data_IF_258840497767
#
_entry.id   IF_258840497767
#
_cell.length_a   1.000
_cell.length_b   1.000
_cell.length_c   1.000
_cell.angle_alpha   90.00
_cell.angle_beta   90.00
_cell.angle_gamma   90.00
#
_symmetry.space_group_name_H-M   'P 1'
#
loop_
_entity.id
_entity.type
_entity.pdbx_description
1 polymer ?
#
# COMPACT_ATOMS: atom_id res chain seq x y z
N UNK A 1 -11.43 15.96 -6.18
CA UNK A 1 -10.55 16.79 -5.79
C UNK A 1 -9.46 16.65 -4.59
N UNK A 2 -10.83 16.11 -3.35
CA UNK A 2 -9.72 16.23 -2.51
C UNK A 2 -9.00 15.31 -2.20
N UNK A 3 -9.61 13.74 -2.49
CA UNK A 3 -8.93 12.44 -2.73
C UNK A 3 -7.67 12.97 -3.30
N UNK A 4 -7.45 13.42 -4.90
CA UNK A 4 -6.39 13.72 -5.63
C UNK A 4 -5.23 14.21 -4.67
N UNK A 5 -5.88 15.24 -4.09
CA UNK A 5 -4.50 16.43 -3.32
C UNK A 5 -4.30 15.47 -1.87
N UNK A 6 -5.07 14.86 -1.21
CA UNK A 6 -4.10 14.22 -0.41
C UNK A 6 -3.60 13.11 -1.10
N UNK A 7 -3.46 12.15 -2.27
CA UNK A 7 -2.90 11.23 -2.75
C UNK A 7 -1.49 11.96 -3.26
N UNK A 8 -1.73 13.70 -4.02
CA UNK A 8 -0.46 13.99 -4.36
C UNK A 8 0.00 13.86 -3.05
N UNK A 9 -0.44 14.96 -2.66
CA UNK A 9 0.46 14.92 -1.06
C UNK A 9 1.36 13.70 -0.34
N UNK A 10 0.70 12.39 -0.39
CA UNK A 10 1.24 11.22 0.10
C UNK A 10 2.45 10.81 -0.55
N UNK A 11 2.81 11.01 -2.44
CA UNK A 11 3.32 10.86 -3.31
C UNK A 11 4.24 11.95 -2.76
N UNK A 12 3.82 12.95 -2.47
CA UNK A 12 5.94 14.04 -2.37
C UNK A 12 6.02 13.30 -0.71
N UNK A 13 5.51 13.44 -0.10
CA UNK A 13 5.75 12.66 1.30
C UNK A 13 7.04 11.11 1.07
N UNK A 14 6.44 10.60 0.00
CA UNK A 14 6.65 9.11 0.09
C UNK A 14 8.13 9.22 -0.76
N UNK A 15 8.10 10.30 -1.92
CA UNK A 15 9.11 11.27 -2.22
C UNK A 15 10.57 11.27 -1.93
N UNK A 16 10.23 12.04 -0.78
CA UNK A 16 11.38 12.48 0.62
C UNK A 16 11.16 11.31 1.14
N UNK A 17 10.51 10.45 1.59
CA UNK A 17 10.87 9.83 2.48
C UNK A 17 12.14 8.34 1.76
N UNK A 18 11.64 8.14 0.20
CA UNK A 18 12.32 7.10 -0.19
C UNK A 18 13.94 7.59 -0.48
N UNK A 19 13.82 9.15 -1.24
CA UNK A 19 14.93 9.59 -1.41
C UNK A 19 16.11 9.54 0.25
N UNK A 20 15.85 9.77 1.22
CA UNK A 20 16.42 9.72 2.31
C UNK A 20 16.38 8.00 2.69
N UNK A 21 15.71 7.28 2.48
CA UNK A 21 16.24 6.11 2.58
C UNK A 21 17.22 5.32 1.62
N UNK A 22 17.04 6.02 0.76
CA UNK A 22 18.30 4.70 -0.75
C UNK A 22 17.26 3.95 -0.60
N UNK A 23 18.25 3.11 -2.18
CA UNK A 23 17.33 2.48 -2.86
C UNK A 23 17.43 0.89 -1.97
N UNK A 24 18.15 0.62 -1.56
CA UNK A 24 18.72 -0.72 -1.11
C UNK A 24 17.51 -1.00 0.55
N UNK A 25 17.74 0.07 1.20
CA UNK A 25 16.82 -0.04 2.42
C UNK A 25 15.42 0.21 1.98
N UNK A 26 15.06 0.55 0.99
CA UNK A 26 13.33 1.34 0.75
C UNK A 26 13.22 0.16 -0.09
N UNK A 27 13.93 -0.89 -1.25
CA UNK A 27 13.32 -2.31 -1.43
C UNK A 27 13.03 -3.38 0.00
N UNK A 28 13.78 -3.26 0.69
CA UNK A 28 13.61 -4.40 2.12
C UNK A 28 12.21 -3.83 2.42
N UNK A 29 12.18 -2.97 3.19
CA UNK A 29 11.01 -2.13 3.37
C UNK A 29 9.44 -1.83 2.34
N UNK A 30 9.67 -1.78 1.12
CA UNK A 30 8.89 -2.44 0.19
C UNK A 30 8.16 -4.07 0.75
N UNK A 31 9.45 -4.78 0.10
CA UNK A 31 9.10 -6.50 0.48
C UNK A 31 8.13 -6.55 1.58
N UNK A 32 8.68 -6.11 2.86
CA UNK A 32 8.44 -6.48 4.27
C UNK A 32 6.97 -5.73 4.11
N UNK A 33 6.75 -4.71 3.41
CA UNK A 33 5.23 -4.41 3.41
C UNK A 33 4.48 -5.29 2.73
N UNK A 34 4.66 -5.55 1.65
CA UNK A 34 3.76 -6.49 0.71
C UNK A 34 3.47 -7.30 1.51
N UNK A 35 4.83 -8.27 2.05
CA UNK A 35 4.73 -9.33 3.06
C UNK A 35 3.82 -9.57 4.26
N UNK A 36 3.82 -8.12 5.15
CA UNK A 36 3.00 -7.81 5.91
C UNK A 36 1.33 -7.83 5.35
N UNK A 37 1.55 -7.02 4.47
CA UNK A 37 0.02 -6.29 3.98
C UNK A 37 -0.91 -7.73 3.56
N UNK A 38 -0.23 -8.81 3.00
CA UNK A 38 -0.75 -10.16 2.43
C UNK A 38 -1.38 -10.90 3.70
N UNK A 39 -0.67 -10.86 4.64
CA UNK A 39 -0.65 -11.25 5.96
C UNK A 39 -2.40 -10.62 6.68
N UNK A 40 -1.62 -8.93 6.84
CA UNK A 40 -3.05 -8.81 7.16
C UNK A 40 -4.44 -8.77 6.60
N UNK A 41 -4.10 -8.80 5.42
CA UNK A 41 -5.85 -9.20 4.69
C UNK A 41 -5.48 -10.61 4.75
N UNK A 42 -5.22 -11.86 4.76
CA UNK A 42 -5.40 -12.83 5.24
C UNK A 42 -5.91 -13.18 7.07
N UNK A 43 -5.40 -12.26 7.75
CA UNK A 43 -6.03 -12.43 8.84
C UNK A 43 -6.69 -11.78 9.18
N UNK A 44 -6.99 -10.56 8.60
CA UNK A 44 -7.99 -9.48 9.12
C UNK A 44 -9.60 -10.20 8.73
N UNK A 45 -9.69 -10.87 6.94
CA UNK A 45 -10.36 -11.32 6.62
C UNK A 45 -10.87 -12.82 7.43
N UNK A 46 -9.89 -13.72 7.62
CA UNK A 46 -10.27 -14.82 8.49
C UNK A 46 -11.30 -14.32 9.82
N UNK A 47 -10.59 -13.52 10.75
CA UNK A 47 -11.09 -13.30 12.05
C UNK A 47 -12.54 -12.02 11.81
N UNK A 48 -12.60 -11.25 10.70
CA UNK A 48 -13.45 -10.72 10.36
C UNK A 48 -14.78 -11.70 9.28
N UNK A 49 -14.87 -12.96 9.01
CA UNK A 49 -15.78 -13.76 8.33
C UNK A 49 -17.19 -13.56 8.76
N UNK A 50 -17.50 -13.51 9.86
CA UNK A 50 -18.47 -13.59 10.73
C UNK A 50 -19.50 -12.00 10.57
N UNK A 51 -18.48 -11.32 10.60
CA UNK A 51 -19.12 -9.73 10.21
C UNK A 51 -19.72 -9.50 9.74
N UNK A 52 -20.68 -8.59 9.90
CA UNK A 52 -21.62 -8.00 9.10
C UNK A 52 -20.92 -6.37 8.46
N UNK A 53 -21.25 -6.38 6.95
CA UNK A 53 -20.44 -5.81 6.19
C UNK A 53 -21.09 -4.41 6.19
N UNK A 54 -20.02 -3.70 7.17
CA UNK A 54 -20.37 -2.48 7.68
C UNK A 54 -19.19 -1.50 7.85
N UNK A 55 -18.94 -0.69 8.17
CA UNK A 55 -18.03 0.22 7.86
C UNK A 55 -16.48 -0.03 9.27
N UNK A 56 -17.04 -0.93 10.16
CA UNK A 56 -16.40 -1.31 11.57
C UNK A 56 -15.31 -2.36 10.40
N UNK A 57 -16.19 -3.30 10.01
CA UNK A 57 -15.46 -4.79 9.15
C UNK A 57 -14.36 -3.90 8.35
N UNK A 58 -14.74 -2.81 7.66
CA UNK A 58 -14.10 -2.49 6.18
C UNK A 58 -12.79 -1.50 7.05
N UNK A 59 -12.93 -1.03 7.66
CA UNK A 59 -11.91 -0.20 8.94
C UNK A 59 -11.05 -0.92 9.54
N UNK A 60 -11.53 -2.50 10.06
CA UNK A 60 -10.38 -3.06 10.56
C UNK A 60 -9.89 -3.97 9.16
N UNK A 61 -10.10 -4.21 8.49
CA UNK A 61 -9.79 -4.45 7.31
C UNK A 61 -8.15 -3.44 7.20
N UNK A 62 -9.07 -2.50 6.54
CA UNK A 62 -7.82 -1.52 6.14
C UNK A 62 -6.70 -1.39 6.94
N UNK A 63 -6.88 -0.72 8.56
CA UNK A 63 -6.39 -1.04 9.48
C UNK A 63 -5.34 -2.10 9.84
N UNK A 64 -5.49 -2.93 9.36
CA UNK A 64 -4.80 -4.74 9.34
C UNK A 64 -3.93 -4.78 8.69
N UNK A 65 -4.42 -4.24 7.07
CA UNK A 65 -3.39 -4.51 5.92
C UNK A 65 -1.72 -2.81 6.16
N UNK A 66 -2.70 -2.04 6.76
CA UNK A 66 -1.65 -0.41 6.60
C UNK A 66 -0.75 -1.26 8.03
N UNK A 67 -1.23 -1.56 9.05
CA UNK A 67 -0.59 -2.29 10.32
C UNK A 67 0.49 -3.03 10.18
N UNK A 68 -0.36 -4.11 9.24
CA UNK A 68 1.04 -5.21 9.66
C UNK A 68 1.51 -4.79 8.37
N UNK A 69 1.89 -4.14 7.15
CA UNK A 69 3.01 -3.72 6.56
C UNK A 69 3.55 -2.96 7.00
N UNK A 70 3.03 -1.77 7.56
CA UNK A 70 4.11 -1.15 8.62
C UNK A 70 5.18 -1.92 9.21
N UNK A 71 4.76 -2.89 10.18
CA UNK A 71 5.40 -3.67 10.73
C UNK A 71 6.44 -4.67 10.05
N UNK A 72 5.82 -5.13 8.77
CA UNK A 72 6.56 -5.84 8.07
C UNK A 72 8.02 -4.59 7.63
N UNK A 73 7.18 -3.70 7.07
CA UNK A 73 8.10 -2.78 6.67
C UNK A 73 9.51 -2.50 7.34
N UNK A 74 8.85 -2.11 8.55
CA UNK A 74 10.34 -1.99 9.69
C UNK A 74 10.94 -2.96 10.07
N UNK A 75 10.40 -4.10 10.14
CA UNK A 75 11.30 -5.45 10.42
C UNK A 75 12.46 -5.39 8.83
N UNK A 76 11.70 -5.43 7.79
CA UNK A 76 12.06 -4.77 6.28
C UNK A 76 14.21 -3.69 6.57
N UNK A 77 13.71 -2.71 7.28
CA UNK A 77 13.96 -1.67 6.99
C UNK A 77 14.98 -1.90 8.72
N UNK A 78 14.82 -2.95 9.51
CA UNK A 78 15.79 -3.40 10.28
C UNK A 78 17.02 -4.78 9.80
N UNK A 79 16.60 -5.52 8.65
CA UNK A 79 16.98 -6.41 7.90
C UNK A 79 18.35 -5.71 7.00
N UNK A 80 17.71 -4.13 6.52
CA UNK A 80 18.34 -3.45 5.86
C UNK A 80 19.77 -3.24 6.63
N UNK A 81 19.64 -2.74 8.04
CA UNK A 81 20.49 -1.97 8.26
C UNK A 81 22.36 -2.64 8.95
N UNK A 82 21.62 -4.55 8.83
CA UNK A 82 22.63 -5.31 9.21
C UNK A 82 23.28 -5.27 7.22
N UNK A 83 22.95 -5.18 6.41
CA UNK A 83 23.38 -5.33 4.84
C UNK A 83 23.75 -3.46 5.08
N UNK A 84 24.96 -3.88 5.55
CA UNK A 84 25.47 -2.10 5.82
C UNK A 84 26.29 -1.97 3.97
N UNK A 85 25.88 -1.92 3.24
CA UNK A 85 26.33 -1.64 1.95
C UNK A 85 25.98 -0.51 1.53
N UNK A 86 26.59 0.84 2.04
CA UNK A 86 27.58 1.80 1.51
C UNK A 86 27.89 1.93 0.57
N UNK A 87 27.18 1.59 -0.59
CA UNK A 87 28.02 0.96 -1.95
C UNK A 87 28.08 2.09 -2.65
N UNK A 88 27.07 3.14 -2.43
CA UNK A 88 26.90 4.39 -3.17
C UNK A 88 27.63 5.32 -2.62
N UNK A 89 28.67 5.77 -2.76
CA UNK A 89 29.43 7.03 -2.77
C UNK A 89 29.66 7.90 -3.83
N UNK A 90 29.56 9.09 -4.09
CA UNK A 90 29.82 10.73 -4.65
C UNK A 90 28.30 10.35 -5.38
N UNK A 91 28.10 10.56 -6.85
CA UNK A 91 27.39 10.86 -7.63
C UNK A 91 26.47 10.29 -7.71
N UNK A 92 26.78 8.81 -7.62
CA UNK A 92 25.95 7.27 -7.33
C UNK A 92 24.80 7.54 -6.16
N UNK A 93 25.07 8.15 -5.14
CA UNK A 93 24.32 7.86 -3.95
C UNK A 93 23.11 8.76 -4.66
N UNK A 94 23.01 10.10 -5.47
CA UNK A 94 22.19 10.81 -5.87
C UNK A 94 20.65 9.70 -6.97
N UNK A 95 21.89 8.81 -7.38
CA UNK A 95 21.06 8.00 -8.12
C UNK A 95 20.06 6.44 -7.78
N UNK A 96 21.27 6.52 -6.68
CA UNK A 96 20.30 5.30 -5.17
C UNK A 96 19.41 6.11 -4.61
N UNK A 97 19.63 7.53 -4.10
CA UNK A 97 18.30 8.27 -3.36
C UNK A 97 16.80 8.25 -4.62
N UNK A 98 17.46 8.34 -5.65
CA UNK A 98 16.15 8.92 -6.85
C UNK A 98 15.18 7.22 -7.08
N UNK A 99 16.55 6.42 -6.88
CA UNK A 99 15.68 4.92 -7.33
C UNK A 99 15.34 4.54 -6.17
N UNK A 100 15.31 5.12 -4.76
CA UNK A 100 14.21 4.92 -3.46
C UNK A 100 13.33 5.88 -3.35
N UNK A 101 13.49 6.72 -4.07
CA UNK A 101 12.01 7.48 -4.16
C UNK A 101 11.02 7.06 -4.80
N UNK A 102 11.78 6.65 -5.97
CA UNK A 102 10.22 6.21 -7.54
C UNK A 102 9.95 4.61 -6.44
N UNK A 103 10.60 3.76 -6.14
CA UNK A 103 10.00 2.32 -5.19
C UNK A 103 9.43 3.08 -3.77
N UNK A 104 9.28 3.88 -3.46
CA UNK A 104 8.39 4.70 -2.20
C UNK A 104 7.29 5.01 -2.51
N UNK A 105 7.31 5.99 -3.87
CA UNK A 105 6.20 6.01 -4.70
C UNK A 105 5.19 5.25 -4.71
N UNK A 106 6.03 4.30 -5.74
CA UNK A 106 5.51 2.99 -5.93
C UNK A 106 4.44 2.09 -4.87
N UNK A 107 5.29 2.12 -3.81
CA UNK A 107 5.02 1.63 -2.67
C UNK A 107 3.40 2.24 -2.22
N UNK A 108 3.29 3.60 -2.26
CA UNK A 108 2.17 4.64 -1.83
C UNK A 108 1.31 4.12 -2.74
N UNK A 109 1.34 4.24 -3.75
CA UNK A 109 0.77 3.97 -4.92
C UNK A 109 -0.44 3.06 -5.06
N UNK A 110 0.38 1.68 -4.81
CA UNK A 110 0.06 0.47 -4.53
C UNK A 110 -0.90 0.55 -3.49
N UNK A 111 -0.65 0.93 -2.15
CA UNK A 111 -1.27 0.84 -0.87
C UNK A 111 -2.16 1.23 -1.27
N UNK A 112 -2.44 2.46 -1.64
CA UNK A 112 -3.82 3.67 -1.39
C UNK A 112 -4.49 3.01 -2.87
N UNK A 113 -4.09 2.23 -4.05
CA UNK A 113 -5.01 1.87 -5.09
C UNK A 113 -5.45 0.74 -4.16
N UNK A 114 -5.15 -0.22 -3.20
CA UNK A 114 -5.82 -1.16 -2.34
C UNK A 114 -7.06 -0.83 -1.42
N UNK A 115 -6.29 0.61 -0.34
CA UNK A 115 -7.49 0.78 0.09
C UNK A 115 -8.52 1.42 -0.11
N UNK A 116 -8.52 2.31 -1.56
CA UNK A 116 -9.57 2.68 -2.53
C UNK A 116 -10.49 1.44 -3.08
N UNK A 117 -9.94 0.44 -3.45
CA UNK A 117 -10.70 -0.82 -4.01
C UNK A 117 -11.54 -1.44 -2.98
N UNK A 118 -10.98 -1.48 -1.80
CA UNK A 118 -11.56 -1.63 -0.18
C UNK A 118 -12.75 -1.01 0.09
N UNK A 119 -12.27 0.29 -0.07
CA UNK A 119 -13.74 1.35 0.32
C UNK A 119 -14.67 1.25 -0.76
N UNK A 120 -14.30 0.91 -2.00
CA UNK A 120 -15.06 1.06 -3.03
C UNK A 120 -16.58 -0.01 -2.90
N UNK A 121 -16.22 -1.09 -1.95
CA UNK A 121 -17.26 -2.10 -1.57
C UNK A 121 -17.66 -1.71 0.10
N UNK A 122 -17.19 -0.61 0.83
CA UNK A 122 -18.14 -0.13 2.18
C UNK A 122 -19.19 0.89 1.73
N UNK A 123 -20.00 0.74 2.80
CA UNK A 123 -21.11 1.61 2.49
C UNK A 123 -21.00 2.68 2.75
N UNK A 124 -19.51 3.89 2.68
CA UNK A 124 -19.83 4.72 2.59
C UNK A 124 -19.32 5.75 1.44
N UNK A 125 -20.50 5.91 0.85
CA UNK A 125 -20.50 6.59 -0.35
C UNK A 125 -20.20 7.81 -0.36
N UNK A 126 -19.95 8.79 0.85
CA UNK A 126 -19.10 9.74 -0.14
C UNK A 126 -17.82 9.51 -0.41
N UNK A 127 -17.26 8.94 0.07
CA UNK A 127 -15.43 8.07 -0.19
C UNK A 127 -16.01 7.40 -1.48
N UNK A 128 -16.80 6.58 -1.45
CA UNK A 128 -16.81 5.88 -3.36
C UNK A 128 -17.28 6.99 -4.29
N UNK A 129 -17.56 8.33 -3.77
CA UNK A 129 -17.56 9.40 -5.16
C UNK A 129 -16.82 9.97 -5.14
N UNK A 130 -15.64 10.00 -4.00
CA UNK A 130 -14.88 11.14 -4.54
C UNK A 130 -13.80 10.10 -5.17
N UNK A 131 -13.50 8.42 -5.21
CA UNK A 131 -12.77 7.92 -5.44
C UNK A 131 -13.42 7.50 -7.17
N UNK A 132 -14.37 7.08 -7.58
CA UNK A 132 -14.93 7.36 -8.52
C UNK A 132 -14.43 8.72 -9.48
N UNK A 133 -14.12 9.67 -9.15
CA UNK A 133 -13.81 10.82 -9.41
C UNK A 133 -12.48 11.55 -9.34
N UNK A 134 -11.85 10.43 -8.82
CA UNK A 134 -10.03 10.70 -8.99
C UNK A 134 -9.04 10.15 -9.80
N UNK A 135 -8.48 11.33 -10.71
CA UNK A 135 -7.89 11.11 -11.91
C UNK A 135 -6.89 10.47 -11.65
N UNK A 136 -5.78 10.63 -10.41
CA UNK A 136 -4.81 9.91 -10.20
C UNK A 136 -5.03 8.23 -10.05
N UNK A 137 -6.45 7.32 -9.27
CA UNK A 137 -6.74 6.57 -9.18
C UNK A 137 -6.76 5.70 -10.53
N UNK A 138 -7.75 6.29 -11.59
CA UNK A 138 -7.85 6.01 -12.88
C UNK A 138 -6.68 5.72 -13.65
N UNK A 139 -5.58 6.88 -13.56
CA UNK A 139 -4.40 6.79 -13.83
C UNK A 139 -3.17 5.57 -13.98
N UNK A 140 -3.73 5.20 -12.70
CA UNK A 140 -2.39 4.05 -12.26
C UNK A 140 -3.38 2.94 -12.13
N UNK A 141 -4.71 2.43 -12.38
CA UNK A 141 -5.16 1.82 -12.22
C UNK A 141 -4.64 0.46 -13.50
N UNK A 142 -4.23 0.82 -15.09
CA UNK A 142 -3.83 -0.17 -15.72
C UNK A 142 -2.18 -0.51 -15.49
N UNK A 143 -1.37 0.00 -14.46
CA UNK A 143 0.06 -0.41 -14.24
C UNK A 143 -0.22 -1.17 -13.12
N UNK A 144 -1.15 -1.54 -12.09
CA UNK A 144 -1.38 -2.22 -11.12
C UNK A 144 -0.92 -3.54 -11.04
N UNK A 145 0.21 -4.14 -10.46
CA UNK A 145 0.50 -5.08 -10.83
C UNK A 145 -0.47 -6.23 -10.27
N UNK A 146 0.01 -7.71 -10.73
CA UNK A 146 -1.10 -8.80 -10.46
C UNK A 146 -1.33 -9.28 -9.28
N UNK A 147 -0.43 -9.29 -8.14
CA UNK A 147 -0.38 -9.18 -6.82
C UNK A 147 -1.77 -8.59 -6.21
N UNK A 148 -2.02 -7.01 -6.55
CA UNK A 148 -2.35 -6.15 -5.79
C UNK A 148 -3.88 -6.53 -6.39
N UNK A 149 -4.03 -7.20 -7.72
CA UNK A 149 -5.44 -7.44 -8.25
C UNK A 149 -5.89 -8.41 -7.57
N UNK A 150 -5.31 -9.24 -7.52
CA UNK A 150 -5.01 -10.49 -6.68
C UNK A 150 -5.83 -10.78 -5.53
N UNK A 151 -5.28 -9.98 -4.39
CA UNK A 151 -5.37 -8.99 -3.16
C UNK A 151 -6.93 -8.50 -3.11
N UNK A 152 -6.91 -7.76 -4.28
CA UNK A 152 -8.57 -7.11 -4.43
C UNK A 152 -9.79 -8.33 -4.69
N UNK A 153 -9.56 -9.43 -5.62
CA UNK A 153 -10.22 -10.18 -5.79
C UNK A 153 -10.34 -10.84 -4.20
N UNK A 154 -9.76 -11.37 -3.52
CA UNK A 154 -9.49 -12.11 -1.98
C UNK A 154 -10.77 -11.06 -1.21
N UNK A 155 -9.90 -10.13 -0.97
CA UNK A 155 -11.50 -8.81 -0.36
C UNK A 155 -12.53 -8.84 -1.02
N UNK A 156 -12.70 -8.74 -2.14
CA UNK A 156 -14.27 -8.84 -3.19
C UNK A 156 -15.15 -9.93 -2.74
N UNK A 157 -14.51 -11.22 -2.68
CA UNK A 157 -14.99 -12.36 -2.98
C UNK A 157 -15.75 -12.58 -0.95
N UNK A 158 -14.93 -12.66 -0.23
CA UNK A 158 -15.34 -12.05 1.37
C UNK A 158 -16.14 -11.26 1.45
N UNK A 159 -16.35 -10.16 1.31
CA UNK A 159 -17.19 -8.97 1.38
C UNK A 159 -18.31 -9.26 0.97
N UNK A 160 -18.30 -9.98 -0.75
CA UNK A 160 -19.39 -10.20 -1.05
C UNK A 160 -20.11 -11.40 -0.97
N UNK A 161 -19.49 -11.88 0.00
CA UNK A 161 -19.72 -13.70 -0.01
C UNK A 161 -20.13 -14.27 -1.28
N UNK A 162 -18.81 -14.22 -2.23
CA UNK A 162 -19.04 -14.83 -3.53
C UNK A 162 -18.03 -16.16 -3.48
N UNK A 163 -18.27 -17.39 -2.59
CA UNK A 163 -17.75 -18.57 -2.58
C UNK A 163 -16.90 -18.68 -3.94
N UNK A 164 -15.26 -18.05 -4.37
CA UNK A 164 -14.62 -18.56 -4.94
C UNK A 164 -13.88 -20.11 -4.91
#
# INVERSE_FOLDING_TARGET
>A
MLLDAVIALAILISAFVGYKNGFIRTIFKFVGYVAGGVLGIYFSLKISHDWALDLKRIGFVIISIVASGSIGSYAGAALAKGLRATIFRGPLAFLDSLAGSALEIIRVIIVTYLIATVLLWSPWESMQNQIAKSQILTKVQPYMPRLITQANDWVKAEFLNLRL
#
